data_IF_679570504204
#
_entry.id   IF_679570504204
#
_cell.length_a   1.000
_cell.length_b   1.000
_cell.length_c   1.000
_cell.angle_alpha   90.00
_cell.angle_beta   90.00
_cell.angle_gamma   90.00
#
_symmetry.space_group_name_H-M   'P 1'
#
loop_
_entity.id
_entity.type
_entity.pdbx_description
1 polymer ?
#
# COMPACT_ATOMS: atom_id res chain seq x y z
N UNK A 1 41.84 15.19 38.25
CA UNK A 1 41.73 16.46 37.21
C UNK A 1 40.47 15.84 36.46
N UNK A 2 39.53 16.95 37.29
CA UNK A 2 37.77 16.66 37.09
C UNK A 2 37.19 17.66 36.24
N UNK A 3 37.28 17.12 34.78
CA UNK A 3 36.54 17.97 33.75
C UNK A 3 35.37 18.85 34.16
N UNK A 4 34.93 20.17 34.36
CA UNK A 4 33.76 21.16 34.06
C UNK A 4 32.44 20.58 33.99
N UNK A 5 32.22 20.10 34.57
CA UNK A 5 30.62 20.76 34.09
C UNK A 5 29.37 21.51 33.39
N UNK A 6 29.36 21.55 32.58
CA UNK A 6 29.19 22.36 31.15
C UNK A 6 27.85 22.69 31.27
N UNK A 7 27.05 23.76 32.33
CA UNK A 7 25.95 24.08 32.36
C UNK A 7 25.02 24.39 31.06
N UNK A 8 24.78 23.74 30.25
CA UNK A 8 23.92 23.51 29.16
C UNK A 8 22.59 25.00 29.34
N UNK A 9 22.77 26.03 28.78
CA UNK A 9 21.55 26.79 28.92
C UNK A 9 19.76 26.56 28.92
N UNK A 10 19.23 26.84 29.73
CA UNK A 10 17.73 26.52 29.38
C UNK A 10 17.17 26.69 28.54
N UNK A 11 17.84 27.58 27.00
CA UNK A 11 17.07 27.59 26.07
C UNK A 11 17.94 26.63 25.21
N UNK A 12 19.05 26.72 25.37
CA UNK A 12 19.42 24.70 24.65
C UNK A 12 18.99 23.64 25.13
N UNK A 13 18.10 23.78 26.23
CA UNK A 13 17.42 22.88 27.28
C UNK A 13 16.21 22.45 26.56
N UNK A 14 15.45 23.83 26.29
CA UNK A 14 14.06 23.41 25.83
C UNK A 14 14.30 23.32 24.08
N UNK A 15 15.28 23.80 23.39
CA UNK A 15 15.50 23.56 22.29
C UNK A 15 15.95 22.19 21.73
N UNK A 16 16.90 21.51 22.48
CA UNK A 16 16.86 19.89 22.62
C UNK A 16 15.61 19.25 22.88
N UNK A 17 14.67 19.72 23.77
CA UNK A 17 13.25 18.99 24.32
C UNK A 17 12.32 19.03 22.56
N UNK A 18 12.31 20.47 22.78
CA UNK A 18 11.81 20.96 21.05
C UNK A 18 12.07 19.57 20.07
N UNK A 19 12.90 19.79 20.08
CA UNK A 19 13.66 18.92 18.60
C UNK A 19 13.46 17.18 18.70
N UNK A 20 13.41 17.07 20.50
CA UNK A 20 12.53 15.52 20.90
C UNK A 20 13.16 14.91 20.30
N UNK A 21 14.57 14.54 19.85
CA UNK A 21 14.86 13.39 19.09
C UNK A 21 13.63 12.45 18.64
N UNK A 22 13.12 12.81 18.09
CA UNK A 22 12.10 11.75 17.22
C UNK A 22 12.46 10.51 16.47
N UNK A 23 12.33 9.49 16.44
CA UNK A 23 13.25 8.42 16.21
C UNK A 23 13.57 8.51 14.81
N UNK A 24 15.01 9.33 14.69
CA UNK A 24 15.72 9.03 13.33
C UNK A 24 16.43 7.35 14.06
N UNK A 25 15.63 6.33 13.81
CA UNK A 25 16.46 5.29 14.45
C UNK A 25 16.98 5.33 13.29
N UNK A 26 17.81 4.33 13.06
CA UNK A 26 18.11 3.48 12.13
C UNK A 26 17.38 3.86 10.96
N UNK A 27 17.59 3.87 9.91
CA UNK A 27 16.99 4.53 8.69
C UNK A 27 16.24 3.30 8.36
N UNK A 28 14.95 2.78 8.16
CA UNK A 28 14.71 1.68 8.33
C UNK A 28 14.82 1.20 5.97
N UNK A 29 15.45 -0.21 6.41
CA UNK A 29 15.46 -0.34 4.77
C UNK A 29 14.29 -0.36 4.56
N UNK A 30 13.68 0.13 3.14
CA UNK A 30 12.50 -0.67 2.85
C UNK A 30 12.64 -1.25 1.74
N UNK A 31 12.42 -2.71 1.34
CA UNK A 31 12.55 -3.70 0.52
C UNK A 31 12.14 -3.09 -0.62
N UNK A 32 13.09 -3.62 -1.71
CA UNK A 32 13.62 -3.12 -2.98
C UNK A 32 12.45 -3.29 -4.16
N UNK A 33 11.45 -2.26 -4.42
CA UNK A 33 10.30 -1.83 -5.25
C UNK A 33 10.62 -1.14 -6.48
N UNK A 34 10.71 -1.90 -7.58
CA UNK A 34 10.47 -1.20 -8.84
C UNK A 34 10.17 -0.13 -9.13
N UNK A 35 9.49 0.55 -10.41
CA UNK A 35 7.83 1.18 -10.24
C UNK A 35 6.88 0.60 -11.09
N UNK A 36 6.68 -0.49 -11.02
CA UNK A 36 6.10 -1.85 -11.46
C UNK A 36 5.67 -2.67 -10.52
N UNK A 37 6.06 -2.83 -8.87
CA UNK A 37 6.05 -3.42 -7.96
C UNK A 37 7.01 -4.43 -7.78
N UNK A 38 7.81 -4.72 -8.54
CA UNK A 38 8.93 -5.99 -8.91
C UNK A 38 10.16 -5.68 -8.02
N UNK A 39 10.11 -6.74 -6.80
CA UNK A 39 11.32 -6.87 -5.84
C UNK A 39 12.32 -7.43 -6.31
N UNK A 40 13.67 -7.66 -5.58
CA UNK A 40 14.67 -8.39 -5.99
C UNK A 40 14.60 -10.19 -5.82
N UNK A 41 13.16 -10.34 -4.89
CA UNK A 41 12.71 -11.50 -5.17
C UNK A 41 12.05 -12.05 -6.43
N UNK A 42 12.48 -13.02 -7.46
CA UNK A 42 11.54 -13.58 -8.32
C UNK A 42 10.40 -13.71 -8.14
N UNK A 43 9.26 -13.15 -8.75
CA UNK A 43 7.79 -13.61 -8.21
C UNK A 43 7.31 -13.07 -7.07
N UNK A 44 7.66 -12.03 -6.43
CA UNK A 44 7.87 -11.32 -5.47
C UNK A 44 7.36 -9.79 -5.47
N UNK A 45 5.85 -9.33 -5.61
CA UNK A 45 5.59 -7.73 -6.20
C UNK A 45 5.15 -6.92 -4.80
N UNK A 46 5.17 -5.89 -5.13
CA UNK A 46 4.90 -4.97 -3.75
C UNK A 46 3.64 -3.75 -4.30
N UNK A 47 3.01 -3.58 -3.52
CA UNK A 47 2.05 -2.53 -4.01
C UNK A 47 0.99 -1.72 -2.60
N UNK A 48 0.58 -0.88 -2.73
CA UNK A 48 0.00 -0.12 -1.24
C UNK A 48 1.50 0.76 -1.05
N UNK A 49 0.97 1.26 0.06
CA UNK A 49 1.85 1.85 1.39
C UNK A 49 3.71 1.52 1.44
N UNK A 50 3.78 0.35 1.08
CA UNK A 50 4.89 -0.14 1.12
C UNK A 50 6.00 0.06 0.21
N UNK A 51 5.32 0.92 -1.37
CA UNK A 51 5.84 1.34 -2.35
C UNK A 51 6.01 2.80 -2.01
N UNK A 52 6.29 3.68 -0.80
CA UNK A 52 6.63 4.65 -0.31
C UNK A 52 5.96 5.85 -0.41
N UNK A 53 4.59 5.83 -0.94
CA UNK A 53 3.87 6.85 -0.87
C UNK A 53 2.27 6.42 -0.21
N UNK A 54 1.78 6.91 0.80
CA UNK A 54 0.79 6.78 1.65
C UNK A 54 -0.43 7.34 1.18
N UNK A 55 -0.27 7.38 0.10
CA UNK A 55 -1.95 7.95 -0.91
C UNK A 55 -2.54 7.10 -1.72
N UNK A 56 -4.06 7.22 -1.33
CA UNK A 56 -5.14 6.32 -1.43
C UNK A 56 -4.70 5.82 -3.12
N UNK A 57 -4.56 6.73 -4.11
CA UNK A 57 -5.21 6.87 -5.66
C UNK A 57 -3.84 6.38 -5.97
N UNK A 58 -2.68 6.66 -5.45
CA UNK A 58 -1.45 5.36 -5.31
C UNK A 58 -1.55 4.34 -5.06
N UNK A 59 -2.09 3.89 -4.07
CA UNK A 59 -1.91 2.73 -3.50
C UNK A 59 -2.84 1.39 -4.41
N UNK A 60 -4.10 2.01 -5.00
CA UNK A 60 -4.99 1.31 -6.11
C UNK A 60 -4.03 1.12 -7.20
N UNK A 61 -3.33 2.17 -7.47
CA UNK A 61 -2.69 2.48 -9.51
C UNK A 61 -1.26 1.33 -9.21
N UNK A 62 -0.60 1.50 -7.99
CA UNK A 62 0.41 0.26 -7.72
C UNK A 62 -0.34 -0.92 -7.87
N UNK A 63 -1.14 -1.57 -6.91
CA UNK A 63 -1.81 -3.02 -7.07
C UNK A 63 -2.07 -3.15 -8.92
N UNK A 64 -2.64 -2.54 -9.40
CA UNK A 64 -3.04 -2.54 -10.95
C UNK A 64 -1.76 -2.88 -11.77
N UNK A 65 -0.34 -1.78 -11.47
CA UNK A 65 0.47 -2.03 -12.05
C UNK A 65 1.04 -2.97 -11.78
N UNK A 66 1.52 -3.79 -10.57
CA UNK A 66 2.05 -5.21 -10.41
C UNK A 66 1.41 -6.52 -11.31
N UNK A 67 -0.05 -6.24 -11.02
CA UNK A 67 -0.70 -7.47 -12.14
C UNK A 67 -0.60 -7.65 -13.19
N UNK A 68 -0.27 -6.52 -13.83
CA UNK A 68 0.26 -6.15 -15.05
C UNK A 68 1.31 -6.72 -15.65
N UNK A 69 2.15 -6.15 -14.63
CA UNK A 69 3.29 -6.63 -14.61
C UNK A 69 3.36 -8.60 -14.57
N UNK A 70 2.72 -8.91 -13.88
CA UNK A 70 2.85 -10.56 -13.31
C UNK A 70 2.22 -10.97 -14.69
N UNK A 71 1.00 -10.51 -15.01
CA UNK A 71 0.17 -10.80 -16.73
C UNK A 71 1.57 -10.87 -17.55
N UNK A 72 2.02 -9.99 -17.95
CA UNK A 72 2.89 -10.04 -18.88
C UNK A 72 4.00 -10.59 -18.39
N UNK A 73 4.47 -11.93 -17.13
CA UNK A 73 5.56 -12.12 -16.98
C UNK A 73 4.90 -13.63 -17.66
N UNK A 74 3.76 -14.19 -16.59
CA UNK A 74 2.72 -15.16 -17.11
C UNK A 74 2.78 -15.48 -18.33
N UNK A 75 2.53 -14.71 -19.31
CA UNK A 75 2.55 -14.85 -20.69
C UNK A 75 3.37 -15.02 -21.31
N UNK A 76 4.70 -14.51 -21.05
CA UNK A 76 6.15 -14.77 -21.86
C UNK A 76 6.56 -15.76 -21.25
N UNK A 77 6.29 -16.47 -20.20
CA UNK A 77 6.79 -17.89 -19.86
C UNK A 77 5.65 -18.35 -18.75
N UNK A 78 4.70 -19.36 -20.40
CA UNK A 78 3.31 -20.23 -20.06
C UNK A 78 3.97 -21.29 -19.35
N UNK A 79 4.11 -21.23 -17.78
CA UNK A 79 3.43 -22.54 -16.99
C UNK A 79 2.68 -23.58 -17.18
N UNK A 80 3.09 -24.80 -17.23
CA UNK A 80 2.65 -25.84 -17.61
C UNK A 80 1.45 -25.86 -16.33
N UNK A 81 0.03 -25.84 -16.75
CA UNK A 81 -1.06 -25.77 -15.49
C UNK A 81 -0.55 -27.00 -15.25
N UNK A 82 -0.42 -26.96 -13.78
CA UNK A 82 -0.14 -27.65 -12.36
C UNK A 82 -1.78 -27.72 -11.74
N UNK A 83 -2.95 -28.35 -11.83
CA UNK A 83 -4.12 -28.67 -11.64
C UNK A 83 -4.60 -27.62 -10.13
N UNK A 84 -3.68 -27.13 -9.52
CA UNK A 84 -4.57 -27.00 -8.61
C UNK A 84 -3.63 -25.29 -7.69
N UNK A 85 -2.63 -24.66 -8.25
CA UNK A 85 -2.27 -23.41 -7.62
C UNK A 85 -2.41 -22.50 -8.32
N UNK A 86 -2.91 -21.19 -8.29
CA UNK A 86 -3.61 -19.64 -8.39
C UNK A 86 -2.15 -19.20 -9.18
N UNK A 87 -2.51 -18.77 -10.40
CA UNK A 87 -1.69 -18.33 -10.74
C UNK A 87 -0.84 -16.36 -10.05
N UNK A 88 -1.86 -16.04 -9.11
CA UNK A 88 -1.37 -15.51 -8.06
C UNK A 88 -2.10 -15.24 -6.68
N UNK A 89 -1.32 -15.32 -5.97
CA UNK A 89 -1.60 -14.53 -4.37
C UNK A 89 -1.32 -13.54 -4.03
N UNK A 90 -2.35 -12.89 -3.27
CA UNK A 90 -2.86 -11.60 -3.31
C UNK A 90 -2.50 -11.72 -1.61
N UNK A 91 -1.47 -10.70 -0.73
CA UNK A 91 -1.45 -10.98 0.57
C UNK A 91 -1.73 -9.44 1.20
N UNK A 92 -3.08 -9.38 1.82
CA UNK A 92 -3.61 -8.06 2.26
C UNK A 92 -4.94 -7.60 1.49
N UNK A 93 -6.46 -7.50 1.71
CA UNK A 93 -7.25 -7.75 1.24
C UNK A 93 -7.75 -5.57 1.84
N UNK A 94 -6.15 -4.66 1.49
CA UNK A 94 -6.64 -3.40 1.48
C UNK A 94 -6.81 -3.18 0.48
N UNK A 95 -7.07 -1.68 0.08
CA UNK A 95 -7.06 -0.45 -1.39
C UNK A 95 -6.30 -1.61 -2.18
N UNK A 96 -4.93 -1.44 -2.25
CA UNK A 96 -4.15 -2.13 -3.10
C UNK A 96 -4.33 -3.65 -3.74
N UNK A 97 -4.59 -4.57 -2.70
CA UNK A 97 -4.42 -5.16 -2.50
C UNK A 97 -5.75 -6.20 -3.70
N UNK A 98 -7.44 -5.27 -3.05
CA UNK A 98 -8.63 -5.65 -3.60
C UNK A 98 -8.39 -4.92 -5.14
N UNK A 99 -7.95 -3.74 -5.27
CA UNK A 99 -7.19 -3.12 -6.70
C UNK A 99 -6.20 -4.41 -7.45
N UNK A 100 -5.86 -5.13 -6.81
CA UNK A 100 -5.00 -6.00 -7.63
C UNK A 100 -5.67 -7.38 -8.26
N UNK A 101 -7.01 -7.70 -7.33
CA UNK A 101 -7.41 -9.06 -7.26
C UNK A 101 -8.58 -8.85 -8.70
N UNK A 102 -9.00 -7.16 -8.42
CA UNK A 102 -10.06 -7.10 -9.70
C UNK A 102 -9.28 -6.76 -11.37
N UNK A 103 -7.78 -6.33 -11.11
CA UNK A 103 -6.56 -6.27 -11.95
C UNK A 103 -7.19 -7.72 -12.82
N UNK A 104 -6.46 -8.75 -11.72
CA UNK A 104 -6.49 -9.79 -11.48
C UNK A 104 -7.79 -10.87 -12.79
N UNK A 105 -8.77 -10.87 -12.35
CA UNK A 105 -9.52 -10.77 -13.10
C UNK A 105 -10.05 -10.29 -14.32
N UNK A 106 -9.33 -9.35 -14.34
CA UNK A 106 -9.79 -8.62 -15.44
C UNK A 106 -8.77 -9.01 -16.45
N UNK A 107 -7.59 -9.27 -16.38
CA UNK A 107 -6.43 -10.42 -16.80
C UNK A 107 -6.58 -11.65 -17.35
N UNK A 108 -7.65 -12.03 -16.55
CA UNK A 108 -7.95 -13.72 -16.94
C UNK A 108 -7.02 -14.55 -16.13
N UNK A 109 -6.83 -13.91 -14.83
CA UNK A 109 -6.02 -15.00 -14.03
C UNK A 109 -6.60 -15.51 -12.76
N UNK A 110 -6.20 -16.80 -12.09
CA UNK A 110 -6.83 -17.11 -11.55
C UNK A 110 -5.58 -16.82 -10.20
N UNK A 111 -6.44 -16.22 -8.67
CA UNK A 111 -6.01 -15.78 -7.82
C UNK A 111 -6.73 -16.18 -6.80
N UNK A 112 -5.92 -16.29 -5.35
CA UNK A 112 -6.92 -15.91 -4.24
C UNK A 112 -5.93 -14.60 -3.58
N UNK A 113 -6.90 -14.12 -2.41
CA UNK A 113 -7.08 -12.98 -1.48
C UNK A 113 -6.86 -13.40 -0.46
N UNK A 114 -5.56 -12.93 0.65
CA UNK A 114 -5.61 -13.57 1.85
C UNK A 114 -5.13 -12.22 3.17
N UNK A 115 -6.31 -12.09 3.68
CA UNK A 115 -6.58 -11.01 4.76
C UNK A 115 -6.68 -11.86 5.83
N UNK A 116 -5.65 -10.95 6.93
CA UNK A 116 -5.42 -11.47 8.22
C UNK A 116 -6.98 -11.13 9.26
N UNK A 117 -7.89 -9.99 8.59
CA UNK A 117 -8.77 -9.46 9.53
C UNK A 117 -10.03 -9.59 8.68
N UNK A 118 -10.46 -8.57 8.01
CA UNK A 118 -11.11 -8.20 7.33
C UNK A 118 -10.89 -7.67 6.03
N UNK A 119 -11.61 -7.57 4.73
CA UNK A 119 -11.53 -6.72 3.73
C UNK A 119 -11.65 -4.73 4.01
N UNK A 120 -10.78 -4.14 3.90
CA UNK A 120 -10.50 -2.81 4.24
C UNK A 120 -10.48 -2.54 5.79
N UNK A 121 -10.13 -3.07 6.24
CA UNK A 121 -10.08 -3.35 8.04
C UNK A 121 -8.90 -1.78 8.35
N UNK A 122 -8.44 -1.17 7.57
CA UNK A 122 -7.33 0.01 8.02
C UNK A 122 -8.61 1.06 7.59
N UNK A 123 -9.33 1.14 6.94
CA UNK A 123 -10.44 2.12 6.57
C UNK A 123 -11.57 2.00 7.28
N UNK A 124 -11.96 0.50 7.74
CA UNK A 124 -12.86 0.41 9.07
C UNK A 124 -12.62 1.30 10.14
N UNK A 125 -11.19 1.27 10.49
CA UNK A 125 -10.89 1.34 12.23
C UNK A 125 -10.86 2.91 12.17
N UNK A 126 -10.75 3.74 10.72
CA UNK A 126 -10.67 5.04 11.21
C UNK A 126 -11.49 5.46 12.09
N UNK A 127 -11.13 6.79 12.73
CA UNK A 127 -12.03 7.64 13.16
C UNK A 127 -13.27 7.84 12.34
N UNK A 128 -14.42 8.10 13.04
CA UNK A 128 -15.92 7.97 12.54
C UNK A 128 -15.61 9.75 12.31
N UNK A 129 -16.48 9.67 10.61
CA UNK A 129 -15.90 11.16 9.94
C UNK A 129 -14.74 11.50 9.65
N UNK A 130 -13.87 11.12 9.84
CA UNK A 130 -12.30 11.21 9.51
C UNK A 130 -12.72 11.28 7.76
N UNK A 131 -12.16 12.69 7.47
CA UNK A 131 -11.74 13.45 6.26
C UNK A 131 -10.92 12.14 5.20
N UNK A 132 -11.49 12.20 4.09
CA UNK A 132 -10.54 11.47 3.02
C UNK A 132 -9.83 12.29 1.92
N UNK A 133 -8.70 12.48 1.87
CA UNK A 133 -8.02 13.42 0.64
C UNK A 133 -7.66 12.55 -0.24
N UNK A 134 -8.30 12.48 -1.50
CA UNK A 134 -7.88 11.62 -2.52
C UNK A 134 -6.92 12.80 -3.44
N UNK A 135 -6.18 12.93 -3.11
CA UNK A 135 -4.63 13.51 -3.89
C UNK A 135 -4.14 12.81 -4.31
N UNK A 136 -3.49 12.93 -6.08
CA UNK A 136 -3.71 14.26 -6.91
C UNK A 136 -5.16 13.83 -7.27
N UNK A 137 -5.73 15.07 -7.26
CA UNK A 137 -7.06 15.44 -7.76
C UNK A 137 -7.17 15.24 -9.22
N UNK A 138 -5.76 15.52 -9.96
CA UNK A 138 -6.13 14.99 -11.63
C UNK A 138 -5.69 13.46 -12.00
N UNK A 139 -4.86 12.63 -10.67
CA UNK A 139 -4.83 11.68 -10.78
C UNK A 139 -5.75 10.29 -11.26
N UNK A 140 -5.96 10.23 -11.92
CA UNK A 140 -7.29 8.84 -12.14
C UNK A 140 -6.66 7.45 -12.29
N UNK A 141 -6.67 6.85 -11.10
CA UNK A 141 -5.98 5.47 -11.28
C UNK A 141 -6.49 4.58 -12.48
N UNK A 142 -5.35 3.57 -12.66
CA UNK A 142 -5.33 2.86 -14.24
C UNK A 142 -6.54 1.93 -13.92
N UNK A 143 -7.01 1.54 -12.86
CA UNK A 143 -7.93 0.55 -12.74
C UNK A 143 -9.54 0.57 -12.39
N UNK A 144 -9.72 -0.49 -12.36
CA UNK A 144 -11.33 -0.16 -12.54
C UNK A 144 -11.79 -0.11 -11.21
N UNK A 145 -11.43 -0.24 -10.02
CA UNK A 145 -11.81 0.71 -8.55
C UNK A 145 -11.02 2.25 -8.65
N UNK A 146 -12.22 2.67 -8.24
CA UNK A 146 -12.04 4.28 -8.49
C UNK A 146 -12.72 4.81 -6.91
N UNK A 147 -12.21 5.86 -6.61
CA UNK A 147 -12.38 6.52 -5.02
C UNK A 147 -12.60 8.11 -5.22
N UNK A 148 -13.96 8.79 -4.44
CA UNK A 148 -14.07 10.02 -4.84
C UNK A 148 -14.97 10.03 -3.47
N UNK A 149 -15.50 9.78 -2.89
CA UNK A 149 -15.73 9.84 -1.47
C UNK A 149 -14.66 10.42 -0.50
N UNK A 150 -15.47 11.77 0.17
CA UNK A 150 -14.14 12.84 1.04
C UNK A 150 -14.76 12.61 2.50
N UNK A 151 -15.17 10.83 2.91
CA UNK A 151 -15.06 10.73 4.58
C UNK A 151 -15.15 9.31 4.17
N UNK A 152 -15.03 8.75 5.80
CA UNK A 152 -14.22 7.39 6.10
C UNK A 152 -15.95 6.28 5.24
N UNK A 153 -16.93 6.67 5.99
CA UNK A 153 -18.18 6.01 5.48
C UNK A 153 -18.46 5.70 4.14
N UNK A 154 -18.37 6.87 3.67
CA UNK A 154 -18.83 7.10 2.38
C UNK A 154 -17.68 6.05 1.67
N UNK A 155 -16.40 6.36 2.09
CA UNK A 155 -15.07 5.33 1.14
C UNK A 155 -15.39 3.97 0.99
N UNK A 156 -15.61 3.55 2.25
CA UNK A 156 -15.98 2.09 2.84
C UNK A 156 -16.91 1.49 2.19
N UNK A 157 -18.12 2.22 1.75
CA UNK A 157 -19.28 1.79 1.20
C UNK A 157 -18.94 1.83 -0.59
N UNK A 158 -18.39 2.85 -0.73
CA UNK A 158 -18.14 2.88 -2.38
C UNK A 158 -16.93 1.89 -2.99
N UNK A 159 -15.88 1.45 -1.71
CA UNK A 159 -15.23 -0.02 -1.51
C UNK A 159 -15.84 -0.98 -2.03
N UNK A 160 -16.55 -1.41 -1.22
CA UNK A 160 -17.19 -2.64 -0.97
C UNK A 160 -18.40 -2.80 -1.96
N UNK A 161 -18.85 -1.82 -2.38
CA UNK A 161 -20.08 -2.16 -3.55
C UNK A 161 -19.31 -2.21 -5.16
N UNK A 162 -17.61 -2.09 -4.83
CA UNK A 162 -17.08 -2.24 -6.43
C UNK A 162 -16.48 -3.58 -6.09
N UNK A 163 -16.15 -3.73 -4.87
CA UNK A 163 -15.16 -5.61 -5.24
C UNK A 163 -16.40 -6.24 -5.04
N UNK A 164 -18.02 -5.73 -5.04
CA UNK A 164 -18.98 -7.36 -5.04
C UNK A 164 -19.37 -7.54 -6.64
N UNK A 165 -18.69 -6.77 -7.54
CA UNK A 165 -19.00 -6.86 -9.11
C UNK A 165 -18.15 -8.10 -9.55
#
# INVERSE_FOLDING_TARGET
>A
MTAPASSVSPLARYARWLHLQWPAGTVEKLPVCGPDGRTNVPGVFLCGDLTGVPLLKFALDSGVRAVRAIAADLRARPRKAADAEPDLVILGGGVAGMAAAIEAKLQGLSFEVIEATAPFATIADFPRGKPIFTYPASLMPEGALQVRATVKEQLLDELRAQVER
#
